data_IF_103494049410
#
_entry.id   IF_103494049410
#
_cell.length_a   1.000
_cell.length_b   1.000
_cell.length_c   1.000
_cell.angle_alpha   90.00
_cell.angle_beta   90.00
_cell.angle_gamma   90.00
#
_symmetry.space_group_name_H-M   'P 1'
#
loop_
_entity.id
_entity.type
_entity.pdbx_description
1 polymer ?
#
# COMPACT_ATOMS: atom_id res chain seq x y z
N UNK A 1 13.56 6.94 40.31
CA UNK A 1 12.86 6.54 38.98
C UNK A 1 12.51 7.90 38.39
N UNK A 2 13.54 8.36 37.50
CA UNK A 2 12.64 9.84 36.37
C UNK A 2 12.21 8.82 35.13
N UNK A 3 11.37 9.46 34.34
CA UNK A 3 10.85 8.57 33.28
C UNK A 3 11.31 8.79 32.20
N UNK A 4 11.60 7.59 31.41
CA UNK A 4 12.72 7.44 30.16
C UNK A 4 11.89 8.55 28.83
N UNK A 5 10.97 8.56 29.20
CA UNK A 5 10.61 9.82 27.88
C UNK A 5 10.77 10.55 27.17
N UNK A 6 11.92 11.44 27.91
CA UNK A 6 12.77 12.88 27.40
C UNK A 6 13.98 12.68 27.00
N UNK A 7 14.52 11.54 27.44
CA UNK A 7 16.19 11.71 26.54
C UNK A 7 16.01 10.89 25.35
N UNK A 8 15.30 9.83 25.34
CA UNK A 8 15.56 9.21 23.94
C UNK A 8 15.74 9.90 22.30
N UNK A 9 14.52 10.57 22.38
CA UNK A 9 14.30 11.62 21.34
C UNK A 9 15.38 13.00 20.99
N UNK A 10 16.06 13.02 21.62
CA UNK A 10 17.08 14.30 21.73
C UNK A 10 18.32 13.74 21.83
N UNK A 11 18.89 13.17 22.20
CA UNK A 11 20.08 11.88 22.74
C UNK A 11 20.84 11.63 20.76
N UNK A 12 19.97 11.24 20.21
CA UNK A 12 20.26 10.97 18.76
C UNK A 12 20.38 11.89 17.53
N UNK A 13 19.84 13.35 17.72
CA UNK A 13 20.05 14.38 16.60
C UNK A 13 21.91 14.54 16.35
N UNK A 14 22.70 14.81 17.35
CA UNK A 14 24.13 15.88 18.04
C UNK A 14 25.33 14.59 18.48
N UNK A 15 25.11 13.17 18.67
CA UNK A 15 26.30 12.54 18.89
C UNK A 15 27.05 12.16 17.71
N UNK A 16 28.62 12.58 17.76
CA UNK A 16 29.43 11.74 16.54
C UNK A 16 29.05 9.94 16.91
N UNK A 17 29.38 9.13 15.96
CA UNK A 17 28.84 7.85 15.78
C UNK A 17 30.06 7.39 16.62
N UNK A 18 30.05 7.07 17.90
CA UNK A 18 30.99 5.95 18.64
C UNK A 18 30.79 4.87 18.65
N UNK A 19 32.34 4.77 18.00
CA UNK A 19 33.19 3.14 17.87
C UNK A 19 32.59 2.27 17.49
N UNK A 20 32.17 2.15 15.93
CA UNK A 20 31.99 1.00 15.23
C UNK A 20 31.98 1.46 13.90
N UNK A 21 32.98 0.81 12.96
CA UNK A 21 33.98 1.02 11.80
C UNK A 21 32.85 0.82 10.91
N UNK A 22 31.68 0.08 10.81
CA UNK A 22 31.36 -0.59 9.44
C UNK A 22 30.19 -1.31 9.41
N UNK A 23 29.25 -1.29 8.42
CA UNK A 23 27.87 -1.60 8.39
C UNK A 23 27.68 -3.04 8.91
N UNK A 24 29.00 -4.68 8.67
CA UNK A 24 28.98 -5.38 8.71
C UNK A 24 29.61 -5.67 10.43
N UNK A 25 30.15 -4.68 10.95
CA UNK A 25 30.61 -5.20 12.60
C UNK A 25 28.73 -4.29 13.13
N UNK A 26 27.79 -3.46 12.66
CA UNK A 26 27.16 -2.75 13.15
C UNK A 26 26.28 -4.45 13.22
N UNK A 27 25.90 -4.59 11.51
CA UNK A 27 24.70 -5.78 11.44
C UNK A 27 25.53 -7.42 12.99
N UNK A 28 26.69 -7.65 13.08
CA UNK A 28 27.19 -8.51 13.93
C UNK A 28 27.13 -8.13 14.82
N UNK A 29 26.78 -6.97 15.60
CA UNK A 29 26.63 -6.09 16.93
C UNK A 29 25.17 -6.64 17.07
N UNK A 30 24.32 -5.90 16.18
CA UNK A 30 22.90 -6.10 16.61
C UNK A 30 22.16 -7.45 16.70
N UNK A 31 22.97 -8.26 15.93
CA UNK A 31 22.81 -9.92 16.23
C UNK A 31 22.98 -10.66 17.20
N UNK A 32 24.36 -9.91 18.41
CA UNK A 32 24.72 -10.47 19.49
C UNK A 32 24.56 -9.67 21.05
N UNK A 33 23.85 -8.57 20.67
CA UNK A 33 23.57 -7.34 21.71
C UNK A 33 22.19 -7.91 22.11
N UNK A 34 22.65 -8.05 24.21
CA UNK A 34 21.40 -8.07 25.08
C UNK A 34 20.99 -6.82 25.35
N UNK A 35 19.92 -6.34 24.61
CA UNK A 35 19.45 -4.73 24.93
C UNK A 35 18.86 -4.66 26.17
N UNK A 36 18.46 -6.01 26.87
CA UNK A 36 18.17 -6.04 27.90
C UNK A 36 19.10 -5.74 28.97
N UNK A 37 20.14 -6.24 29.00
CA UNK A 37 21.13 -6.73 30.34
C UNK A 37 21.89 -4.83 29.67
N UNK A 38 21.78 -4.40 28.36
CA UNK A 38 22.98 -3.77 28.29
C UNK A 38 21.86 -2.07 28.45
N UNK A 39 20.66 -2.51 29.04
CA UNK A 39 19.78 -1.02 28.87
C UNK A 39 20.15 -0.06 30.56
N UNK A 40 20.94 -0.94 30.71
CA UNK A 40 21.58 -0.61 32.26
C UNK A 40 22.74 0.27 32.15
N UNK A 41 23.66 0.39 31.22
CA UNK A 41 24.69 0.83 30.49
C UNK A 41 24.18 1.47 29.41
N UNK A 42 24.59 3.19 29.60
CA UNK A 42 24.25 4.04 28.45
C UNK A 42 25.14 4.39 27.48
N UNK A 43 26.61 3.95 27.65
CA UNK A 43 27.57 3.42 26.46
C UNK A 43 26.82 2.76 25.20
N UNK A 44 26.64 1.00 25.91
CA UNK A 44 26.34 0.26 25.11
C UNK A 44 24.73 0.30 24.15
N UNK A 45 23.81 0.76 24.93
CA UNK A 45 22.52 1.44 24.53
C UNK A 45 22.44 2.65 23.73
N UNK A 46 23.86 3.19 23.92
CA UNK A 46 23.81 4.54 22.49
C UNK A 46 24.90 3.56 21.52
N UNK A 47 25.59 2.47 21.46
CA UNK A 47 26.46 1.97 20.67
C UNK A 47 25.04 0.81 19.59
N UNK A 48 24.45 0.63 20.31
CA UNK A 48 23.12 -0.50 19.96
C UNK A 48 22.43 1.00 18.72
N UNK A 49 22.09 1.60 19.75
CA UNK A 49 21.11 2.80 19.10
C UNK A 49 21.91 3.66 17.43
N UNK A 50 23.00 3.63 17.64
CA UNK A 50 24.03 4.50 16.50
C UNK A 50 23.95 3.03 15.49
N UNK A 51 24.03 2.05 15.55
CA UNK A 51 23.50 0.57 14.71
C UNK A 51 22.54 0.64 14.14
N UNK A 52 21.75 1.05 14.92
CA UNK A 52 20.10 0.07 14.13
C UNK A 52 20.18 1.97 13.28
N UNK A 53 20.53 3.01 13.64
CA UNK A 53 20.26 4.12 12.66
C UNK A 53 21.28 4.20 11.22
N UNK A 54 22.82 3.67 11.49
CA UNK A 54 23.67 3.28 10.56
C UNK A 54 22.93 2.29 9.74
N UNK A 55 22.82 1.04 10.00
CA UNK A 55 22.19 0.19 8.93
C UNK A 55 21.21 0.63 8.48
N UNK A 56 19.87 1.42 9.14
CA UNK A 56 18.41 2.50 8.13
C UNK A 56 19.15 3.33 7.56
N UNK A 57 19.94 4.02 7.82
CA UNK A 57 20.37 4.97 7.03
C UNK A 57 21.72 5.02 5.79
N UNK A 58 22.00 3.50 5.75
CA UNK A 58 23.46 3.06 5.43
C UNK A 58 22.88 3.49 3.59
N UNK A 59 23.56 4.09 2.28
CA UNK A 59 23.09 3.99 1.36
C UNK A 59 24.28 3.52 0.32
N UNK A 60 25.04 3.00 0.91
CA UNK A 60 26.27 1.92 0.73
C UNK A 60 25.96 0.41 0.33
N UNK A 61 25.02 -0.13 0.84
CA UNK A 61 24.39 -1.36 0.34
C UNK A 61 23.41 -1.44 -0.68
N UNK A 62 23.82 -2.40 -1.82
CA UNK A 62 23.29 -2.71 -2.92
C UNK A 62 21.39 -3.64 -2.41
N UNK A 63 21.01 -3.24 -3.63
CA UNK A 63 19.46 -4.06 -3.63
C UNK A 63 19.69 -5.59 -3.36
N UNK A 64 19.17 -6.12 -2.98
CA UNK A 64 19.53 -7.34 -2.58
C UNK A 64 17.54 -8.35 -2.27
N UNK A 65 17.93 -9.30 -2.68
CA UNK A 65 16.40 -10.20 -2.56
C UNK A 65 17.28 -11.35 -1.45
N UNK A 66 16.51 -11.91 -0.82
CA UNK A 66 16.31 -12.66 -0.02
C UNK A 66 14.98 -13.91 -0.62
N UNK A 67 15.14 -14.93 -0.13
CA UNK A 67 14.14 -15.98 -0.79
C UNK A 67 14.17 -16.79 1.21
N UNK A 68 12.88 -16.91 1.43
CA UNK A 68 12.28 -17.35 2.63
C UNK A 68 10.90 -18.25 2.32
N UNK A 69 10.11 -18.64 2.91
CA UNK A 69 8.92 -19.61 3.32
C UNK A 69 9.80 -20.98 3.11
N UNK A 70 8.38 -21.86 4.09
CA UNK A 70 7.94 -22.72 4.24
C UNK A 70 6.80 -23.81 3.31
N UNK A 71 5.93 -23.46 3.04
CA UNK A 71 4.77 -24.18 2.19
C UNK A 71 5.13 -23.32 0.83
N UNK A 72 5.60 -22.06 0.27
CA UNK A 72 5.65 -21.16 -0.79
C UNK A 72 6.50 -20.65 -0.44
N UNK A 73 7.75 -20.48 -1.07
CA UNK A 73 8.96 -18.89 -1.47
C UNK A 73 8.26 -17.89 -1.78
N UNK A 74 8.65 -16.92 -0.85
CA UNK A 74 8.52 -15.60 -0.78
C UNK A 74 10.11 -14.96 -0.84
N UNK A 75 9.88 -13.87 -1.61
CA UNK A 75 10.80 -12.75 -1.77
C UNK A 75 10.85 -12.22 -1.02
N UNK A 76 11.88 -11.33 0.05
CA UNK A 76 12.32 -9.90 0.93
C UNK A 76 13.29 -9.02 -0.16
N UNK A 77 12.55 -8.18 -1.26
CA UNK A 77 13.08 -7.49 -1.86
C UNK A 77 13.71 -6.16 -1.05
N UNK A 78 14.34 -5.31 -0.48
CA UNK A 78 14.90 -4.35 -0.05
C UNK A 78 15.71 -3.44 -1.11
N UNK A 79 15.38 -2.03 -0.50
CA UNK A 79 16.10 -1.14 -1.21
C UNK A 79 15.36 -1.09 -2.74
N UNK A 80 14.11 -0.52 -2.88
CA UNK A 80 13.75 -0.17 -4.00
C UNK A 80 13.82 1.67 -4.16
N UNK A 81 14.66 2.03 -5.37
CA UNK A 81 14.29 3.71 -6.05
C UNK A 81 13.25 3.39 -6.58
N UNK A 82 12.29 4.23 -6.02
CA UNK A 82 10.94 5.17 -6.58
C UNK A 82 12.30 5.29 -7.95
N UNK A 83 11.41 5.23 -9.15
CA UNK A 83 12.27 5.28 -10.46
C UNK A 83 12.52 6.96 -10.57
N UNK A 84 13.50 7.81 -10.22
CA UNK A 84 13.28 9.41 -10.75
C UNK A 84 12.45 9.33 -12.13
N UNK A 85 11.14 9.77 -12.47
CA UNK A 85 10.65 10.04 -13.59
C UNK A 85 11.07 12.00 -13.84
N UNK A 86 11.80 12.16 -14.86
CA UNK A 86 11.86 12.89 -15.74
C UNK A 86 11.60 14.63 -15.51
N UNK A 87 11.14 14.59 -14.11
CA UNK A 87 10.42 16.14 -13.99
C UNK A 87 11.27 16.51 -12.51
N UNK A 88 12.32 17.22 -11.97
CA UNK A 88 13.51 17.50 -11.70
C UNK A 88 13.26 17.98 -10.55
N UNK A 89 11.71 18.19 -9.69
CA UNK A 89 10.87 18.33 -8.62
C UNK A 89 10.35 17.65 -7.25
N UNK A 90 10.97 16.19 -7.70
CA UNK A 90 10.02 14.93 -6.72
C UNK A 90 11.62 14.47 -6.55
N UNK A 91 12.07 14.79 -5.55
CA UNK A 91 13.41 13.30 -5.21
C UNK A 91 14.46 13.18 -6.29
N UNK A 92 15.35 13.69 -6.80
CA UNK A 92 16.69 13.89 -7.68
C UNK A 92 17.52 12.12 -7.37
N UNK A 93 16.55 11.27 -8.14
CA UNK A 93 17.05 10.00 -7.94
C UNK A 93 17.51 9.16 -6.69
N UNK A 94 17.24 10.00 -5.56
CA UNK A 94 17.47 9.32 -3.94
C UNK A 94 16.51 7.74 -3.80
N UNK A 95 17.55 6.95 -3.49
CA UNK A 95 17.40 5.80 -2.62
C UNK A 95 16.07 5.54 -1.79
N UNK A 96 14.83 5.44 -2.01
CA UNK A 96 13.87 5.27 -0.88
C UNK A 96 13.94 3.78 -0.24
N UNK A 97 14.12 3.63 1.25
CA UNK A 97 14.44 2.26 1.55
C UNK A 97 13.42 1.12 1.90
N UNK A 98 12.38 1.34 0.59
CA UNK A 98 11.56 0.86 0.63
C UNK A 98 11.91 -0.77 0.71
N UNK A 99 10.65 -2.21 1.38
CA UNK A 99 11.44 -3.06 1.46
C UNK A 99 10.02 -4.22 1.20
N UNK A 100 9.99 -5.31 0.46
CA UNK A 100 8.74 -5.31 0.09
C UNK A 100 9.08 -7.13 0.26
N UNK A 101 7.96 -7.92 1.12
CA UNK A 101 7.84 -9.76 0.77
C UNK A 101 6.64 -9.28 -0.09
N UNK A 102 7.36 -10.24 -0.86
CA UNK A 102 6.66 -11.00 -2.76
C UNK A 102 6.36 -12.52 -3.02
N UNK A 103 5.44 -12.75 -3.10
CA UNK A 103 5.09 -13.62 -3.75
C UNK A 103 5.85 -14.21 -5.37
N UNK A 104 6.89 -15.55 -4.50
CA UNK A 104 8.36 -15.63 -5.91
C UNK A 104 7.31 -15.84 -7.13
N UNK A 105 6.07 -16.46 -7.27
CA UNK A 105 5.76 -17.17 -8.50
C UNK A 105 4.89 -15.76 -9.06
N UNK A 106 4.53 -14.68 -8.31
CA UNK A 106 3.18 -13.26 -9.37
C UNK A 106 4.53 -13.28 -10.46
N UNK A 107 3.67 -13.04 -11.60
CA UNK A 107 4.17 -12.95 -12.32
C UNK A 107 3.71 -11.45 -12.97
N UNK A 108 2.88 -11.07 -11.98
CA UNK A 108 2.63 -9.47 -12.28
C UNK A 108 2.71 -8.38 -11.38
N UNK A 109 2.19 -8.37 -9.93
CA UNK A 109 2.30 -6.97 -9.70
C UNK A 109 3.26 -7.53 -8.19
N UNK A 110 3.40 -8.82 -7.89
CA UNK A 110 4.98 -8.54 -7.11
C UNK A 110 6.07 -9.14 -7.79
N UNK A 111 5.87 -9.23 -9.21
CA UNK A 111 7.18 -9.09 -10.12
C UNK A 111 7.09 -7.64 -10.57
N UNK A 112 6.48 -6.45 -11.06
CA UNK A 112 6.83 -5.23 -11.03
C UNK A 112 7.12 -4.37 -10.16
N UNK A 113 6.55 -4.83 -8.64
CA UNK A 113 7.52 -4.53 -7.28
C UNK A 113 9.20 -5.08 -7.18
N UNK A 114 8.77 -6.16 -7.52
CA UNK A 114 10.67 -6.46 -7.61
C UNK A 114 11.61 -5.68 -7.69
N UNK A 115 10.99 -5.33 -9.54
CA UNK A 115 11.84 -4.50 -10.29
C UNK A 115 12.32 -3.09 -9.39
N UNK A 116 10.83 -1.82 -9.19
CA UNK A 116 11.16 -0.99 -9.59
C UNK A 116 10.00 -0.39 -8.07
N UNK A 117 9.75 -1.71 -7.33
CA UNK A 117 9.17 -0.66 -5.88
C UNK A 117 7.79 -0.58 -5.90
N UNK A 118 7.36 -0.56 -6.85
CA UNK A 118 5.96 -0.59 -6.82
C UNK A 118 4.73 -1.45 -8.37
N UNK A 119 3.54 -1.46 -8.88
CA UNK A 119 3.11 -2.03 -9.86
C UNK A 119 3.28 -1.14 -11.13
N UNK A 120 2.44 0.10 -11.52
CA UNK A 120 2.89 1.38 -11.89
C UNK A 120 3.81 2.30 -11.21
N UNK A 121 4.70 2.86 -12.19
CA UNK A 121 5.64 4.17 -11.61
C UNK A 121 4.37 5.36 -11.82
N UNK A 122 4.48 5.79 -13.00
CA UNK A 122 3.43 6.79 -13.62
C UNK A 122 2.55 6.79 -13.04
N UNK A 123 1.32 6.02 -12.32
CA UNK A 123 0.13 5.49 -12.09
C UNK A 123 0.64 6.56 -10.61
N UNK A 124 1.67 5.59 -9.70
CA UNK A 124 1.97 6.02 -8.18
C UNK A 124 2.68 7.50 -7.84
N UNK A 125 3.26 8.19 -8.83
CA UNK A 125 3.43 9.65 -8.82
C UNK A 125 2.50 10.40 -8.91
N UNK A 126 1.84 9.80 -9.95
CA UNK A 126 0.67 11.35 -10.70
C UNK A 126 -0.55 10.74 -9.01
N UNK A 127 -0.70 10.00 -8.87
CA UNK A 127 -1.29 9.63 -7.51
C UNK A 127 -0.61 10.26 -5.74
N UNK A 128 0.50 10.10 -6.05
CA UNK A 128 1.22 11.15 -5.14
C UNK A 128 1.42 12.69 -4.81
N UNK A 129 1.02 13.07 -6.03
CA UNK A 129 0.88 14.83 -6.73
C UNK A 129 -0.44 15.08 -6.57
N UNK A 130 -1.26 14.00 -6.65
CA UNK A 130 -2.53 14.64 -6.00
C UNK A 130 -2.55 14.13 -4.42
N UNK A 131 -2.01 13.94 -3.32
CA UNK A 131 -1.92 13.41 -2.09
C UNK A 131 -0.90 14.92 -1.31
N UNK A 132 -1.20 15.51 -0.32
CA UNK A 132 -0.56 15.96 0.62
C UNK A 132 -0.41 16.01 2.06
N UNK A 133 0.88 16.23 2.59
CA UNK A 133 1.20 15.34 4.17
C UNK A 133 -0.37 16.08 4.83
N UNK A 134 -0.76 14.86 5.48
CA UNK A 134 -1.66 14.98 6.51
C UNK A 134 -2.89 14.24 5.96
N UNK A 135 -2.77 14.01 5.01
CA UNK A 135 -4.85 14.00 4.06
C UNK A 135 -4.60 12.55 4.35
N UNK A 136 -5.97 12.11 4.08
CA UNK A 136 -6.56 10.54 3.96
C UNK A 136 -6.13 9.70 2.55
N UNK A 137 -5.93 8.79 2.66
CA UNK A 137 -5.91 8.05 1.11
C UNK A 137 -6.98 6.35 1.65
N UNK A 138 -7.58 6.04 0.63
CA UNK A 138 -8.42 4.47 0.56
C UNK A 138 -7.79 4.04 -0.58
N UNK A 139 -7.34 2.96 -0.23
CA UNK A 139 -6.89 2.00 -1.41
C UNK A 139 -7.69 0.67 -1.26
N UNK A 140 -8.77 0.76 -2.34
CA UNK A 140 -9.87 -0.63 -2.34
C UNK A 140 -9.23 -1.53 -3.34
N UNK A 141 -8.63 -3.10 -3.07
CA UNK A 141 -7.96 -3.88 -3.45
C UNK A 141 -6.60 -3.12 -3.56
N UNK A 142 -6.19 -3.03 -2.31
CA UNK A 142 -4.61 -2.72 -1.87
C UNK A 142 -3.85 -3.90 -2.09
N UNK A 143 -3.41 -5.42 -2.54
CA UNK A 143 -3.08 -6.07 -2.81
C UNK A 143 -1.76 -6.40 -2.33
N UNK A 144 -0.53 -6.53 -3.02
CA UNK A 144 0.48 -6.81 -2.33
C UNK A 144 1.13 -5.31 -1.30
N UNK A 145 0.68 -4.07 -1.57
CA UNK A 145 0.96 -2.79 -1.06
C UNK A 145 1.59 -1.62 -1.78
N UNK A 146 1.07 -2.14 -3.29
CA UNK A 146 1.93 -1.29 -4.47
C UNK A 146 1.93 0.19 -4.42
N UNK A 147 0.74 0.37 -3.81
CA UNK A 147 0.64 1.72 -3.52
C UNK A 147 0.33 2.21 -2.08
N UNK A 148 -0.28 1.51 -1.88
CA UNK A 148 -0.32 1.26 -0.11
C UNK A 148 1.48 2.47 0.76
N UNK A 149 1.94 1.56 0.43
CA UNK A 149 3.87 2.11 0.71
C UNK A 149 4.06 3.52 0.37
N UNK A 150 3.91 3.17 -0.67
CA UNK A 150 4.42 5.15 -1.24
C UNK A 150 3.52 6.41 -0.94
N UNK A 151 1.86 5.92 -0.67
CA UNK A 151 1.34 7.07 -0.28
C UNK A 151 1.90 7.48 0.73
N UNK A 152 1.38 5.99 2.16
CA UNK A 152 1.56 6.63 3.36
C UNK A 152 2.92 7.01 3.52
N UNK A 153 4.08 7.06 3.30
CA UNK A 153 5.18 7.63 3.26
C UNK A 153 4.74 9.52 2.36
N UNK A 154 3.98 9.56 1.89
CA UNK A 154 3.96 10.86 1.05
C UNK A 154 3.27 11.50 1.81
N UNK A 155 1.77 10.95 2.52
CA UNK A 155 1.13 11.74 3.46
C UNK A 155 1.74 11.80 4.94
N UNK A 156 2.91 11.10 5.35
CA UNK A 156 3.62 11.43 6.44
C UNK A 156 3.46 11.08 7.67
N UNK A 157 3.29 10.80 9.06
CA UNK A 157 3.21 10.63 10.21
C UNK A 157 1.40 11.15 10.70
N UNK A 158 0.74 12.50 9.71
CA UNK A 158 -0.22 13.05 10.33
C UNK A 158 -1.64 12.71 9.09
N UNK A 159 -0.83 11.71 8.05
CA UNK A 159 -1.40 11.82 7.33
C UNK A 159 -2.74 9.85 7.66
N UNK A 160 -3.22 9.61 7.07
CA UNK A 160 -3.49 7.89 7.00
C UNK A 160 -4.37 7.48 5.98
N UNK A 161 -3.74 6.43 5.67
CA UNK A 161 -4.16 5.09 4.52
C UNK A 161 -5.20 4.09 5.32
N UNK A 162 -6.19 3.89 4.58
CA UNK A 162 -7.63 2.77 4.73
C UNK A 162 -6.74 1.65 3.37
N UNK A 163 -6.10 0.44 3.92
CA UNK A 163 -5.97 -0.04 2.81
C UNK A 163 -6.51 -1.96 2.94
N UNK A 164 -7.69 -1.85 1.98
CA UNK A 164 -8.67 -3.04 1.59
C UNK A 164 -7.97 -4.16 1.19
N UNK A 165 -7.75 -5.19 1.25
CA UNK A 165 -7.71 -6.53 0.73
C UNK A 165 -8.27 -7.93 1.35
N UNK A 166 -9.01 -8.48 0.61
CA UNK A 166 -10.04 -9.52 0.34
C UNK A 166 -9.43 -11.00 0.90
N UNK A 167 -7.89 -10.89 0.38
CA UNK A 167 -7.52 -12.75 0.70
C UNK A 167 -6.49 -12.67 1.81
N UNK A 168 -6.76 -13.63 2.45
CA UNK A 168 -5.50 -13.97 3.52
C UNK A 168 -4.30 -13.68 3.05
N UNK A 169 -3.68 -14.60 2.15
CA UNK A 169 -2.53 -14.58 1.77
C UNK A 169 -1.78 -13.33 1.31
N UNK A 170 -2.72 -13.00 0.46
CA UNK A 170 -2.30 -11.71 -0.24
C UNK A 170 -2.26 -10.32 1.21
N UNK A 171 -3.38 -10.62 2.08
CA UNK A 171 -3.33 -9.42 3.17
C UNK A 171 -2.55 -9.73 3.86
N UNK A 172 -1.80 -11.25 4.37
CA UNK A 172 -0.65 -11.55 5.00
C UNK A 172 0.74 -10.51 4.32
N UNK A 173 1.27 -10.22 2.83
CA UNK A 173 1.80 -9.76 2.75
C UNK A 173 1.88 -8.35 2.70
N UNK A 174 0.54 -7.76 2.32
CA UNK A 174 0.19 -6.90 2.61
C UNK A 174 0.54 -6.23 3.88
N UNK A 175 0.24 -6.68 5.18
CA UNK A 175 0.54 -6.28 6.70
C UNK A 175 2.18 -6.45 6.92
N UNK A 176 3.03 -7.25 6.50
CA UNK A 176 4.25 -7.87 6.02
C UNK A 176 4.91 -6.04 5.96
N UNK A 177 4.16 -5.85 4.38
CA UNK A 177 5.11 -4.54 3.73
C UNK A 177 4.92 -3.58 4.72
N UNK A 178 3.79 -3.62 4.91
CA UNK A 178 3.74 -2.36 5.98
C UNK A 178 4.41 -2.60 7.14
N UNK A 179 4.73 -3.36 7.84
CA UNK A 179 5.43 -3.35 8.72
C UNK A 179 6.51 -3.14 9.04
N UNK A 180 8.07 -3.98 7.43
CA UNK A 180 8.49 -4.09 7.42
C UNK A 180 9.59 -2.27 6.84
N UNK A 181 8.73 -1.59 6.58
CA UNK A 181 8.74 -0.02 6.37
C UNK A 181 7.84 0.33 7.62
N UNK A 182 8.02 0.14 8.98
CA UNK A 182 7.75 0.94 10.12
C UNK A 182 6.27 1.74 9.34
N UNK A 183 5.16 1.88 9.30
CA UNK A 183 4.47 2.73 8.48
C UNK A 183 3.49 2.45 9.82
N UNK A 184 3.14 3.56 10.47
CA UNK A 184 1.93 3.65 11.26
C UNK A 184 0.70 4.74 11.47
N UNK A 185 0.86 5.02 9.83
CA UNK A 185 -0.29 5.95 9.77
C UNK A 185 -0.97 5.24 8.65
N UNK A 186 -0.71 3.97 8.56
CA UNK A 186 -1.62 2.34 7.63
C UNK A 186 -2.39 2.06 8.84
N UNK A 187 -3.49 1.26 8.42
CA UNK A 187 -4.49 0.27 8.82
C UNK A 187 -4.58 -0.47 7.22
N UNK A 188 -4.61 -1.47 7.90
CA UNK A 188 -4.97 -2.58 6.70
C UNK A 188 -6.00 -3.01 7.18
N UNK A 189 -6.85 -4.09 6.33
CA UNK A 189 -8.10 -4.23 6.45
C UNK A 189 -8.61 -5.53 5.38
N UNK A 190 -8.50 -6.54 6.46
CA UNK A 190 -8.70 -7.86 5.28
C UNK A 190 -10.42 -8.06 5.46
N UNK A 191 -11.10 -7.09 4.05
CA UNK A 191 -12.22 -7.13 3.04
C UNK A 191 -12.34 -6.48 2.36
N UNK A 192 -13.09 -7.23 1.46
CA UNK A 192 -13.66 -6.48 0.20
C UNK A 192 -14.47 -5.21 0.54
N UNK A 193 -14.74 -4.15 -0.58
CA UNK A 193 -15.46 -3.46 -0.64
C UNK A 193 -16.61 -3.55 -1.61
N UNK A 194 -17.61 -2.98 -1.25
CA UNK A 194 -18.98 -3.41 -2.08
C UNK A 194 -20.32 -2.45 -1.22
N UNK A 195 -21.53 -2.85 -1.84
CA UNK A 195 -22.81 -1.97 -1.71
C UNK A 195 -23.32 -2.79 -0.70
N UNK A 196 -22.58 -3.66 -0.08
CA UNK A 196 -23.62 -4.25 0.95
C UNK A 196 -22.63 -4.67 2.37
N UNK A 197 -22.89 -5.13 3.21
CA UNK A 197 -22.01 -5.72 4.52
C UNK A 197 -22.64 -7.25 4.19
N UNK A 198 -22.04 -8.16 3.55
CA UNK A 198 -22.23 -9.61 3.86
C UNK A 198 -20.34 -10.26 4.07
N UNK A 199 -20.87 -11.94 3.67
CA UNK A 199 -19.64 -12.59 3.47
C UNK A 199 -19.96 -13.68 2.52
N UNK A 200 -18.76 -13.60 1.32
CA UNK A 200 -19.06 -13.85 0.30
C UNK A 200 -18.19 -15.18 0.53
N UNK A 201 -18.63 -16.51 -0.47
CA UNK A 201 -16.96 -17.54 -0.16
C UNK A 201 -16.83 -17.47 -2.24
N UNK A 202 -15.30 -17.28 -1.77
CA UNK A 202 -14.53 -16.59 -3.37
C UNK A 202 -13.64 -18.06 -3.52
N UNK A 203 -13.46 -18.11 -4.46
CA UNK A 203 -11.84 -19.06 -5.14
C UNK A 203 -10.95 -17.96 -4.68
N UNK A 204 -9.62 -18.76 -3.85
CA UNK A 204 -8.91 -18.01 -3.73
C UNK A 204 -7.73 -18.52 -4.22
N UNK A 205 -6.56 -17.43 -4.34
CA UNK A 205 -5.60 -17.64 -5.02
C UNK A 205 -4.36 -18.46 -5.03
N UNK A 206 -3.90 -18.79 -5.78
CA UNK A 206 -2.76 -20.09 -5.53
C UNK A 206 -1.59 -19.39 -5.74
N UNK A 207 -0.76 -19.36 -4.46
CA UNK A 207 0.10 -18.89 -4.12
C UNK A 207 1.71 -19.71 -4.46
N UNK A 208 1.99 -21.26 -4.69
CA UNK A 208 2.85 -22.12 -4.69
C UNK A 208 2.66 -22.24 -6.37
N UNK A 209 2.18 -21.41 -7.19
CA UNK A 209 2.06 -21.90 -8.67
C UNK A 209 2.48 -20.66 -9.35
N UNK A 210 2.95 -20.44 -10.55
CA UNK A 210 2.91 -19.32 -11.62
C UNK A 210 1.63 -18.23 -11.82
N UNK A 211 1.65 -17.38 -11.15
CA UNK A 211 0.08 -16.63 -11.15
C UNK A 211 0.21 -15.08 -11.51
N UNK A 212 -0.92 -14.40 -11.81
CA UNK A 212 -1.33 -13.08 -12.14
C UNK A 212 -1.96 -12.76 -11.33
N UNK A 213 -1.80 -12.27 -9.82
CA UNK A 213 -2.38 -11.82 -9.04
C UNK A 213 -2.96 -10.21 -8.57
N UNK A 214 -2.76 -9.48 -9.71
CA UNK A 214 -3.49 -8.41 -10.37
C UNK A 214 -4.75 -8.73 -10.43
N UNK A 215 -5.00 -9.54 -11.22
CA UNK A 215 -6.24 -9.70 -12.08
C UNK A 215 -7.46 -10.57 -11.60
N UNK A 216 -7.19 -10.69 -10.02
CA UNK A 216 -8.00 -11.60 -9.08
C UNK A 216 -9.46 -11.29 -8.72
N UNK A 217 -10.24 -11.37 -9.30
CA UNK A 217 -11.88 -10.95 -9.38
C UNK A 217 -12.66 -11.22 -8.07
N UNK A 218 -13.47 -10.65 -7.08
CA UNK A 218 -14.46 -10.54 -6.44
C UNK A 218 -15.72 -11.05 -7.16
N UNK A 219 -16.11 -10.57 -7.99
CA UNK A 219 -17.36 -10.75 -9.02
C UNK A 219 -16.73 -11.72 -10.54
N UNK A 220 -17.67 -12.33 -10.46
CA UNK A 220 -17.40 -13.30 -12.32
C UNK A 220 -15.71 -13.83 -12.05
N UNK A 221 -15.85 -14.60 -11.22
CA UNK A 221 -14.61 -15.55 -11.12
C UNK A 221 -14.55 -16.40 -12.42
N UNK A 222 -13.50 -16.67 -13.19
CA UNK A 222 -13.39 -17.68 -14.77
C UNK A 222 -13.57 -19.10 -13.47
N UNK A 223 -14.05 -20.05 -14.33
CA UNK A 223 -14.22 -21.20 -14.06
C UNK A 223 -12.38 -21.74 -14.43
N UNK A 224 -12.04 -22.75 -13.44
CA UNK A 224 -10.74 -23.17 -13.32
C UNK A 224 -10.32 -23.56 -14.90
N UNK A 225 -10.84 -24.05 -16.12
CA UNK A 225 -10.19 -24.16 -16.78
C UNK A 225 -9.69 -23.50 -18.15
N UNK A 226 -10.67 -22.18 -17.69
CA UNK A 226 -10.63 -20.74 -18.61
C UNK A 226 -9.11 -19.71 -17.79
N UNK A 227 -9.17 -20.27 -16.23
CA UNK A 227 -8.28 -19.33 -15.60
C UNK A 227 -6.38 -19.85 -15.86
N UNK A 228 -5.95 -20.61 -16.65
CA UNK A 228 -5.11 -21.32 -17.33
C UNK A 228 -4.51 -20.70 -18.72
N UNK A 229 -5.49 -20.12 -19.28
CA UNK A 229 -5.07 -19.69 -20.39
C UNK A 229 -4.69 -17.78 -20.17
N UNK A 230 -5.49 -18.01 -18.97
CA UNK A 230 -4.99 -16.21 -18.78
C UNK A 230 -3.85 -16.01 -17.50
N UNK A 231 -3.12 -17.03 -17.06
CA UNK A 231 -2.03 -17.38 -16.38
C UNK A 231 -2.52 -16.82 -14.93
N UNK A 232 -4.43 -17.14 -14.09
CA UNK A 232 -4.71 -17.29 -12.88
C UNK A 232 -4.89 -18.60 -12.63
N UNK A 233 -4.26 -18.61 -11.12
CA UNK A 233 -4.43 -20.25 -10.65
C UNK A 233 -5.63 -19.66 -9.63
N UNK A 234 -6.44 -20.54 -8.97
CA UNK A 234 -7.31 -20.92 -7.76
C UNK A 234 -6.71 -22.41 -7.08
N UNK A 235 -6.67 -21.88 -5.88
CA UNK A 235 -6.74 -22.84 -4.58
C UNK A 235 -7.69 -22.94 -3.59
N UNK A 236 -8.85 -23.62 -3.68
CA UNK A 236 -10.10 -23.66 -2.54
C UNK A 236 -11.06 -22.81 -2.43
N UNK A 237 -11.49 -22.31 -1.78
CA UNK A 237 -12.52 -21.57 -1.21
C UNK A 237 -12.53 -20.98 -0.33
N UNK A 238 -12.50 -19.33 -0.08
CA UNK A 238 -12.43 -18.20 1.05
C UNK A 238 -13.35 -17.76 1.70
N UNK A 239 -13.89 -17.64 2.19
CA UNK A 239 -14.95 -17.04 3.21
C UNK A 239 -14.13 -15.43 3.30
N UNK A 240 -14.61 -14.62 2.04
CA UNK A 240 -14.46 -13.12 2.31
C UNK A 240 -15.63 -12.07 2.78
N UNK A 241 -15.18 -11.68 4.27
CA UNK A 241 -15.98 -10.24 4.58
C UNK A 241 -15.66 -9.11 3.14
N UNK A 242 -17.42 -8.61 2.85
CA UNK A 242 -17.46 -7.20 2.14
C UNK A 242 -17.99 -6.23 3.22
N UNK A 243 -17.34 -5.11 3.03
CA UNK A 243 -18.42 -3.73 3.77
C UNK A 243 -18.64 -3.13 2.72
N UNK A 244 -19.83 -2.11 3.29
CA UNK A 244 -19.53 -0.69 2.78
C UNK A 244 -18.80 0.34 3.12
N UNK A 245 -18.18 1.23 2.88
CA UNK A 245 -17.14 1.67 3.01
C UNK A 245 -17.74 2.76 3.90
N UNK A 246 -18.85 3.14 3.81
CA UNK A 246 -19.59 4.35 4.53
C UNK A 246 -19.89 3.14 6.12
N UNK A 247 -20.13 2.16 6.13
CA UNK A 247 -20.46 1.24 7.07
C UNK A 247 -19.44 1.23 8.28
N UNK A 248 -18.33 0.93 7.18
CA UNK A 248 -17.29 0.48 7.57
C UNK A 248 -16.39 1.78 8.91
N UNK A 249 -16.85 2.61 8.45
CA UNK A 249 -16.25 3.82 8.50
C UNK A 249 -16.92 4.45 10.15
N UNK A 250 -18.00 4.37 9.76
CA UNK A 250 -19.53 4.47 10.79
C UNK A 250 -19.35 3.98 11.69
N UNK A 251 -19.45 2.41 12.00
CA UNK A 251 -19.31 1.09 13.03
C UNK A 251 -17.76 1.18 13.43
N UNK A 252 -16.82 2.02 13.18
CA UNK A 252 -15.69 1.79 13.48
C UNK A 252 -15.01 3.02 14.60
N UNK A 253 -15.91 4.16 14.49
CA UNK A 253 -16.04 5.47 15.11
C UNK A 253 -14.54 6.30 14.26
N UNK A 254 -14.41 6.14 12.83
CA UNK A 254 -12.88 6.66 12.31
C UNK A 254 -13.56 7.54 11.68
N UNK A 255 -13.32 8.98 12.24
CA UNK A 255 -13.01 10.15 10.87
C UNK A 255 -11.68 10.15 10.41
N UNK A 256 -11.80 9.76 9.07
CA UNK A 256 -10.59 10.26 8.20
C UNK A 256 -10.51 12.21 7.77
N UNK A 257 -9.31 12.18 8.60
CA UNK A 257 -8.98 13.26 8.02
C UNK A 257 -8.60 13.66 6.72
N UNK A 258 -9.46 14.97 5.71
CA UNK A 258 -9.39 15.36 4.48
C UNK A 258 -9.18 14.21 3.49
N UNK A 259 -10.13 13.19 3.17
CA UNK A 259 -9.97 11.91 2.37
C UNK A 259 -10.13 12.68 0.76
N UNK A 260 -8.58 12.62 0.55
CA UNK A 260 -8.30 13.34 -0.74
C UNK A 260 -8.06 12.46 -1.81
N UNK A 261 -7.79 11.27 -1.77
CA UNK A 261 -8.18 10.46 -2.83
C UNK A 261 -8.53 8.92 -2.72
N UNK A 262 -9.60 8.32 -2.90
CA UNK A 262 -9.58 7.25 -2.95
C UNK A 262 -9.28 6.38 -4.30
N UNK A 263 -8.43 5.24 -4.18
CA UNK A 263 -8.18 4.34 -5.06
C UNK A 263 -8.74 2.79 -5.21
N UNK A 264 -9.73 2.56 -6.36
CA UNK A 264 -9.99 1.16 -6.79
C UNK A 264 -10.16 0.62 -7.95
N UNK A 265 -9.50 -0.45 -7.46
CA UNK A 265 -8.84 -1.25 -8.52
C UNK A 265 -9.43 -3.10 -7.34
N UNK A 266 -10.72 -3.29 -8.36
CA UNK A 266 -11.05 -4.33 -7.54
C UNK A 266 -11.78 -5.45 -8.34
N UNK A 267 -11.21 -5.37 -9.67
CA UNK A 267 -11.68 -6.38 -10.68
C UNK A 267 -12.88 -6.48 -10.62
N UNK A 268 -13.64 -5.57 -11.53
CA UNK A 268 -15.26 -5.25 -11.67
C UNK A 268 -16.03 -5.04 -10.71
N UNK A 269 -15.64 -5.08 -9.29
CA UNK A 269 -17.06 -4.40 -8.28
C UNK A 269 -16.61 -3.01 -8.23
N UNK A 270 -15.55 -2.22 -9.07
CA UNK A 270 -16.14 -0.61 -8.83
C UNK A 270 -17.48 -0.07 -8.97
N UNK A 271 -18.62 -0.55 -9.58
CA UNK A 271 -19.95 0.39 -9.15
C UNK A 271 -20.30 -0.15 -7.39
N UNK A 272 -19.94 -1.39 -7.42
CA UNK A 272 -20.48 -1.41 -5.62
C UNK A 272 -19.39 -0.71 -4.92
N UNK A 273 -18.51 -0.38 -5.16
CA UNK A 273 -17.81 0.31 -4.39
C UNK A 273 -17.99 1.50 -4.11
N UNK A 274 -18.22 2.13 -5.31
CA UNK A 274 -18.67 3.26 -5.08
C UNK A 274 -20.71 3.63 -4.48
N UNK A 275 -21.15 2.81 -5.01
CA UNK A 275 -22.78 2.73 -4.58
C UNK A 275 -22.18 2.99 -2.66
N UNK A 276 -21.12 1.81 -2.18
CA UNK A 276 -21.39 1.71 -1.07
C UNK A 276 -20.59 2.85 -0.14
N UNK A 277 -19.77 3.96 -0.60
CA UNK A 277 -19.29 5.10 -0.18
C UNK A 277 -20.03 6.44 -0.84
N UNK A 278 -20.80 5.95 -1.01
CA UNK A 278 -22.07 7.25 -1.16
C UNK A 278 -21.50 8.61 -0.28
N UNK A 279 -22.08 8.13 0.76
CA UNK A 279 -22.08 9.28 2.14
C UNK A 279 -20.54 9.83 2.07
N UNK A 280 -19.90 9.27 2.46
CA UNK A 280 -18.14 8.90 2.38
C UNK A 280 -17.90 10.60 1.05
N UNK A 281 -17.58 9.83 0.29
CA UNK A 281 -17.91 10.41 -1.41
C UNK A 281 -18.42 12.04 -1.30
N UNK A 282 -19.89 12.32 -0.97
CA UNK A 282 -20.39 13.42 -1.04
C UNK A 282 -19.90 13.80 0.32
N UNK A 283 -19.70 13.85 1.36
CA UNK A 283 -18.80 14.15 2.83
C UNK A 283 -17.82 15.17 2.52
N UNK A 284 -16.93 14.31 1.45
CA UNK A 284 -15.37 14.59 1.03
C UNK A 284 -14.64 15.01 0.05
N UNK A 285 -15.97 14.83 -0.99
CA UNK A 285 -15.82 15.20 -2.81
C UNK A 285 -14.40 14.51 -2.43
N UNK A 286 -13.97 13.56 -2.88
CA UNK A 286 -12.34 12.71 -2.59
C UNK A 286 -12.00 12.96 -4.88
N UNK A 287 -11.05 13.18 -4.64
CA UNK A 287 -10.68 12.17 -6.14
C UNK A 287 -11.08 10.72 -6.03
N UNK A 288 -11.53 10.11 -6.89
CA UNK A 288 -11.57 8.88 -7.40
C UNK A 288 -11.03 8.32 -8.55
N UNK A 289 -9.77 7.36 -8.65
CA UNK A 289 -8.81 7.05 -9.44
C UNK A 289 -9.43 5.34 -8.85
N UNK A 290 -9.93 5.11 -10.84
CA UNK A 290 -10.66 3.55 -10.76
C UNK A 290 -9.67 3.15 -11.51
N UNK A 291 -8.95 2.01 -11.95
CA UNK A 291 -9.36 1.02 -12.76
C UNK A 291 -10.37 0.05 -13.15
N UNK A 292 -10.82 0.49 -14.35
CA UNK A 292 -12.18 0.22 -14.71
C UNK A 292 -12.87 -0.78 -15.50
N UNK A 293 -12.00 -1.98 -15.90
CA UNK A 293 -11.76 -2.99 -16.85
C UNK A 293 -13.28 -2.94 -17.32
N UNK A 294 -14.36 -3.17 -16.40
CA UNK A 294 -15.31 -2.95 -16.78
C UNK A 294 -16.02 -2.42 -17.74
N UNK A 295 -15.95 -1.09 -17.73
CA UNK A 295 -16.09 -0.39 -18.48
C UNK A 295 -15.12 -0.01 -19.97
N UNK A 296 -14.14 -0.37 -19.89
CA UNK A 296 -13.83 -0.32 -21.18
C UNK A 296 -13.44 -1.52 -21.70
N UNK A 297 -13.50 -2.80 -21.39
CA UNK A 297 -13.49 -4.22 -22.12
C UNK A 297 -15.64 -4.79 -22.55
N UNK A 298 -16.28 -4.01 -21.48
CA UNK A 298 -17.98 -4.71 -21.31
C UNK A 298 -18.47 -2.96 -21.71
N UNK A 299 -18.03 -2.39 -21.75
CA UNK A 299 -18.88 -0.99 -21.90
C UNK A 299 -19.99 -0.68 -20.64
N UNK A 300 -19.71 -1.17 -19.69
CA UNK A 300 -20.30 -1.05 -18.41
C UNK A 300 -20.21 0.49 -17.78
N UNK A 301 -21.61 0.86 -18.01
CA UNK A 301 -21.45 2.28 -17.73
C UNK A 301 -22.06 2.60 -16.27
N UNK A 302 -22.34 1.68 -15.75
CA UNK A 302 -23.11 1.83 -13.97
C UNK A 302 -22.14 2.69 -13.28
N UNK A 303 -20.82 2.41 -13.33
CA UNK A 303 -19.81 3.24 -12.28
C UNK A 303 -20.10 4.42 -12.87
N UNK A 304 -20.08 5.09 -14.26
CA UNK A 304 -20.08 6.43 -14.34
C UNK A 304 -21.49 6.95 -14.55
N UNK A 305 -22.92 6.05 -14.21
CA UNK A 305 -23.59 6.51 -13.44
C UNK A 305 -24.41 7.27 -12.47
N UNK A 306 -23.47 6.31 -11.25
CA UNK A 306 -23.45 6.56 -10.00
C UNK A 306 -21.84 8.11 -10.20
N UNK A 307 -21.73 8.30 -10.56
CA UNK A 307 -20.33 9.20 -10.37
C UNK A 307 -21.36 10.28 -10.60
N UNK A 308 -21.79 10.50 -11.86
CA UNK A 308 -22.59 11.38 -12.32
C UNK A 308 -23.70 11.79 -11.34
N UNK A 309 -23.97 10.73 -10.82
CA UNK A 309 -25.64 11.20 -9.87
C UNK A 309 -25.47 11.84 -8.57
N UNK A 310 -23.85 11.22 -7.92
CA UNK A 310 -23.10 12.41 -6.82
C UNK A 310 -22.21 13.63 -7.36
N UNK A 311 -22.39 14.00 -9.04
CA UNK A 311 -21.91 15.44 -8.84
C UNK A 311 -20.36 15.21 -9.60
N UNK A 312 -19.99 14.46 -10.14
CA UNK A 312 -18.66 14.04 -10.50
C UNK A 312 -18.73 14.10 -11.99
N UNK A 313 -17.49 14.36 -12.66
CA UNK A 313 -17.27 14.45 -14.47
C UNK A 313 -16.13 13.17 -14.09
N UNK A 314 -15.95 12.22 -14.80
CA UNK A 314 -14.52 11.23 -15.22
C UNK A 314 -14.36 11.22 -16.69
N UNK A 315 -12.57 11.22 -16.52
CA UNK A 315 -12.03 11.25 -17.76
C UNK A 315 -11.20 10.19 -17.73
N UNK A 316 -10.47 9.69 -19.20
CA UNK A 316 -9.61 8.46 -18.86
C UNK A 316 -8.17 9.16 -18.57
N UNK A 317 -7.31 8.52 -18.08
CA UNK A 317 -6.10 8.69 -17.12
C UNK A 317 -5.21 8.29 -19.05
N UNK A 318 -3.94 9.25 -18.90
CA UNK A 318 -3.10 9.16 -19.85
C UNK A 318 -1.93 8.10 -19.39
N UNK A 319 -2.00 7.90 -18.30
CA UNK A 319 -0.63 7.03 -17.73
C UNK A 319 -1.61 5.91 -17.72
N UNK A 320 -2.82 5.09 -17.44
CA UNK A 320 -2.90 4.21 -17.44
C UNK A 320 -4.14 3.81 -18.30
N UNK A 321 -4.12 3.01 -19.23
CA UNK A 321 -5.54 3.17 -20.06
C UNK A 321 -7.09 2.60 -20.01
N UNK A 322 -6.86 1.81 -18.81
CA UNK A 322 -7.62 1.12 -18.27
C UNK A 322 -8.44 1.81 -17.22
N UNK A 323 -8.19 3.05 -16.47
CA UNK A 323 -8.22 4.04 -15.62
C UNK A 323 -9.28 4.76 -16.07
N UNK A 324 -10.44 5.42 -15.09
CA UNK A 324 -10.99 6.29 -15.16
C UNK A 324 -10.52 7.30 -13.52
N UNK A 325 -10.18 8.71 -13.90
CA UNK A 325 -9.91 9.73 -13.02
C UNK A 325 -11.12 10.89 -12.89
N UNK A 326 -12.49 10.68 -11.60
CA UNK A 326 -13.04 11.31 -11.73
C UNK A 326 -12.83 12.27 -10.34
N UNK A 327 -13.41 13.64 -10.58
CA UNK A 327 -13.92 14.84 -9.65
C UNK A 327 -15.13 15.20 -9.60
N UNK A 328 -15.01 16.23 -8.61
CA UNK A 328 -16.61 17.04 -8.50
C UNK A 328 -16.48 17.73 -9.68
N UNK A 329 -17.75 18.17 -10.42
CA UNK A 329 -18.03 18.58 -11.93
C UNK A 329 -17.78 20.34 -11.27
N UNK A 330 -18.01 20.80 -10.33
CA UNK A 330 -18.28 21.79 -10.02
C UNK A 330 -16.57 22.69 -9.67
N UNK A 331 -15.85 21.39 -10.03
CA UNK A 331 -14.54 22.30 -9.37
C UNK A 331 -13.26 22.05 -7.88
N UNK A 332 -14.76 21.58 -7.65
CA UNK A 332 -14.33 21.49 -6.09
C UNK A 332 -13.70 20.41 -5.34
N UNK A 333 -13.51 19.30 -6.21
CA UNK A 333 -12.81 18.43 -6.33
C UNK A 333 -11.25 18.72 -5.73
N UNK A 334 -11.01 20.10 -5.49
CA UNK A 334 -10.07 20.80 -4.45
C UNK A 334 -9.50 21.74 -4.54
N UNK A 335 -10.40 22.74 -4.79
CA UNK A 335 -10.52 24.20 -4.50
C UNK A 335 -9.93 24.71 -3.25
N UNK A 336 -8.07 25.31 -3.24
CA UNK A 336 -7.54 26.17 -2.16
C UNK A 336 -8.84 27.34 -1.74
N UNK A 337 -9.07 26.78 -0.23
CA UNK A 337 -8.60 28.12 0.61
C UNK A 337 -7.86 27.86 1.87
N UNK A 338 -7.35 28.81 2.02
CA UNK A 338 -5.94 29.35 2.75
C UNK A 338 -5.48 28.96 3.91
#
# INVERSE_FOLDING_TARGET
MLPLDKWLIVALLWAPFASIADEASCAQHLLTANVFEDAKDPAKLGIYADCVMLLRYSLTAPKAVHVAGVHYPTLIVSRHSEPGLVYESFRDGEEVPHTFVLPAFDLNIGHAMKLVGTHNIRQSYEMQLLLRPGDSFVDCGANLGAYVVPMAERLGRSGRVLAFEPFLRTFQHLTANVALNGLLNVQTVQAALGNSTLRRTLSAPRMDYFNTLGAMRVEGQMNADVAIDSGITYEGEEEVQVYTLDDFLESNGKKLPSLRLIKIDVEGMETQVVQGARRTIAAHLPIIWSENTAYFERQDTGFLAVMHELGYGCGKSESAPEDLICTAANGRGHQTEM
#
